data_IF_088846789156
#
_entry.id   IF_088846789156
#
_cell.length_a   1.000
_cell.length_b   1.000
_cell.length_c   1.000
_cell.angle_alpha   90.00
_cell.angle_beta   90.00
_cell.angle_gamma   90.00
#
_symmetry.space_group_name_H-M   'P 1'
#
loop_
_entity.id
_entity.type
_entity.pdbx_description
1 polymer ?
#
# COMPACT_ATOMS: atom_id res chain seq x y z
N UNK A 1 -20.99 -2.72 14.43
CA UNK A 1 -20.21 -3.39 14.45
C UNK A 1 -18.91 -3.19 15.29
N UNK A 2 -18.60 -3.66 16.51
CA UNK A 2 -18.15 -2.40 17.04
C UNK A 2 -16.45 -2.24 16.77
N UNK A 3 -15.40 -1.94 17.31
CA UNK A 3 -14.53 -1.72 17.18
C UNK A 3 -13.39 -2.57 17.66
N UNK A 4 -12.54 -3.08 16.95
CA UNK A 4 -11.45 -3.89 17.22
C UNK A 4 -10.40 -3.57 17.23
N UNK A 5 -9.74 -3.68 18.63
CA UNK A 5 -8.37 -3.90 18.86
C UNK A 5 -7.49 -5.69 18.35
N UNK A 6 -6.59 -5.14 17.38
CA UNK A 6 -6.09 -5.90 16.41
C UNK A 6 -4.32 -5.77 16.59
N UNK A 7 -3.66 -7.32 16.72
CA UNK A 7 -1.97 -7.02 16.95
C UNK A 7 -1.83 -7.01 15.43
N UNK A 8 -1.03 -6.24 14.94
CA UNK A 8 0.11 -5.96 13.84
C UNK A 8 1.31 -7.10 13.49
N UNK A 9 1.72 -8.02 12.44
CA UNK A 9 1.71 -8.94 12.64
C UNK A 9 3.20 -8.90 11.84
N UNK A 10 3.91 -7.82 11.61
CA UNK A 10 5.07 -7.69 11.27
C UNK A 10 5.83 -6.58 12.54
N UNK A 11 4.67 -5.48 12.96
CA UNK A 11 5.46 -4.72 13.95
C UNK A 11 4.93 -4.94 15.15
N UNK A 12 4.24 -5.54 15.34
CA UNK A 12 3.48 -6.22 16.49
C UNK A 12 2.73 -5.19 17.69
N UNK A 13 2.54 -3.97 16.76
CA UNK A 13 2.16 -3.05 17.48
C UNK A 13 0.18 -3.30 17.58
N UNK A 14 -0.57 -3.03 18.30
CA UNK A 14 -1.38 -2.95 18.88
C UNK A 14 -2.81 -1.90 18.09
N UNK A 15 -3.49 -1.51 17.01
CA UNK A 15 -4.22 -1.10 16.72
C UNK A 15 -5.63 -1.57 16.45
N UNK A 16 -6.42 0.36 16.10
CA UNK A 16 -8.04 0.04 16.44
C UNK A 16 -8.90 -0.16 14.41
N UNK A 17 -9.07 -1.30 14.74
CA UNK A 17 -9.91 -2.12 13.47
C UNK A 17 -11.52 -1.33 14.10
N UNK A 18 -12.01 -0.02 13.13
CA UNK A 18 -12.82 0.97 13.26
C UNK A 18 -14.19 0.05 12.75
N UNK A 19 -15.26 0.50 13.09
CA UNK A 19 -16.72 0.28 12.34
C UNK A 19 -16.44 1.02 10.96
N UNK A 20 -15.88 1.93 11.02
CA UNK A 20 -15.85 3.06 9.65
C UNK A 20 -14.82 2.01 8.71
N UNK A 21 -13.91 1.37 8.90
CA UNK A 21 -13.01 0.48 8.22
C UNK A 21 -13.40 -0.42 7.64
N UNK A 22 -14.17 -1.40 8.84
CA UNK A 22 -15.20 -2.28 8.66
C UNK A 22 -16.30 -2.32 7.42
N UNK A 23 -16.88 -1.48 7.55
CA UNK A 23 -17.47 -1.12 6.17
C UNK A 23 -16.98 -0.60 5.33
N UNK A 24 -15.92 -0.03 4.90
CA UNK A 24 -15.20 0.15 3.76
C UNK A 24 -14.55 -1.50 3.09
N UNK A 25 -14.25 -2.13 4.19
CA UNK A 25 -13.72 -3.40 3.65
C UNK A 25 -14.96 -4.30 3.15
N UNK A 26 -15.94 -4.41 4.05
CA UNK A 26 -17.11 -5.03 3.50
C UNK A 26 -17.84 -4.43 1.69
N UNK A 27 -17.58 -3.77 1.94
CA UNK A 27 -18.44 -2.29 0.78
C UNK A 27 -16.85 -2.97 -0.22
N UNK A 28 -15.52 -3.13 -0.38
CA UNK A 28 -14.49 -3.43 -1.33
C UNK A 28 -14.73 -5.10 -1.38
N UNK A 29 -15.49 -5.78 -0.91
CA UNK A 29 -16.09 -7.19 -0.82
C UNK A 29 -14.53 -7.83 -0.58
N UNK A 30 -13.65 -7.72 0.88
CA UNK A 30 -12.76 -8.49 1.61
C UNK A 30 -13.30 -9.03 3.04
N UNK A 31 -13.51 -10.05 2.66
CA UNK A 31 -13.85 -10.98 3.86
C UNK A 31 -13.07 -11.00 4.94
N UNK A 32 -11.98 -10.53 4.71
CA UNK A 32 -10.63 -10.99 5.90
C UNK A 32 -10.36 -9.76 6.53
N UNK A 33 -9.67 -9.69 7.60
CA UNK A 33 -9.95 -8.54 8.60
C UNK A 33 -8.17 -8.47 8.46
N UNK A 34 -7.94 -6.90 8.28
CA UNK A 34 -6.71 -6.54 8.27
C UNK A 34 -5.83 -7.19 9.68
N UNK A 35 -4.60 -7.93 8.99
CA UNK A 35 -3.34 -8.34 9.62
C UNK A 35 -2.21 -7.69 9.78
N UNK A 36 -2.58 -6.21 9.57
CA UNK A 36 -1.42 -4.99 9.63
C UNK A 36 -1.81 -3.95 9.77
N UNK A 37 -1.26 -3.17 10.64
CA UNK A 37 -1.72 -2.16 11.11
C UNK A 37 -1.67 -0.79 10.17
N UNK A 38 -2.26 0.70 9.96
CA UNK A 38 -2.23 1.60 8.60
C UNK A 38 -0.85 1.81 8.05
N UNK A 39 -0.10 2.09 9.19
CA UNK A 39 1.36 2.10 9.26
C UNK A 39 2.40 1.19 8.22
N UNK A 40 2.23 0.31 9.02
CA UNK A 40 3.15 -1.04 7.37
C UNK A 40 2.49 -1.44 6.23
N UNK A 41 1.24 -1.14 6.43
CA UNK A 41 0.38 -0.98 4.55
C UNK A 41 0.98 0.55 4.14
N UNK A 42 0.94 1.60 4.93
CA UNK A 42 1.61 2.67 4.13
C UNK A 42 2.90 2.37 3.74
N UNK A 43 3.70 2.12 4.70
CA UNK A 43 5.28 1.63 4.59
C UNK A 43 5.15 0.81 3.49
N UNK A 44 4.62 -0.57 2.99
CA UNK A 44 4.65 -0.93 2.09
C UNK A 44 4.36 -0.24 0.98
N UNK A 45 3.20 0.80 0.51
CA UNK A 45 2.71 1.05 -0.56
C UNK A 45 3.66 2.06 -0.97
N UNK A 46 4.26 2.71 0.22
CA UNK A 46 5.67 3.61 -0.15
C UNK A 46 6.68 3.18 -0.93
N UNK A 47 7.00 1.81 -0.12
CA UNK A 47 7.85 1.31 -1.02
C UNK A 47 8.12 0.93 -2.62
N UNK A 48 6.59 0.23 -2.44
CA UNK A 48 6.21 0.41 -4.10
C UNK A 48 6.58 1.63 -4.93
N UNK A 49 6.17 2.92 -4.67
CA UNK A 49 6.44 3.94 -5.38
C UNK A 49 7.19 4.24 -5.73
N UNK A 50 8.90 4.06 -4.27
CA UNK A 50 10.05 4.36 -4.13
C UNK A 50 10.92 3.71 -5.38
N UNK A 51 10.34 2.35 -5.75
CA UNK A 51 11.32 1.19 -6.22
C UNK A 51 10.79 1.47 -7.96
N UNK A 52 9.69 2.16 -8.16
CA UNK A 52 9.23 3.23 -10.01
C UNK A 52 10.45 4.20 -9.87
N UNK A 53 10.85 4.76 -9.34
CA UNK A 53 11.70 5.78 -9.33
C UNK A 53 12.99 5.64 -9.95
N UNK A 54 13.61 4.16 -10.15
CA UNK A 54 15.08 3.63 -9.57
C UNK A 54 14.69 2.46 -11.31
N UNK A 55 13.68 2.82 -11.72
CA UNK A 55 13.93 1.41 -13.27
C UNK A 55 13.77 2.33 -14.25
N UNK A 56 13.78 4.15 -14.53
CA UNK A 56 13.81 4.99 -15.41
C UNK A 56 15.47 5.48 -15.95
N UNK A 57 15.85 5.22 -15.02
CA UNK A 57 17.33 5.83 -15.22
C UNK A 57 18.41 4.96 -16.04
N UNK A 58 18.11 4.93 -17.72
CA UNK A 58 19.20 4.13 -18.51
C UNK A 58 18.27 4.83 -19.91
N UNK A 59 18.81 6.09 -20.56
CA UNK A 59 18.31 6.80 -21.56
C UNK A 59 18.02 8.26 -21.68
N UNK A 60 18.58 8.83 -21.22
CA UNK A 60 18.58 10.19 -21.69
C UNK A 60 19.95 10.35 -22.70
N UNK A 61 19.57 10.55 -24.12
CA UNK A 61 20.05 10.70 -25.64
C UNK A 61 19.31 11.04 -26.07
N UNK A 62 18.82 12.28 -26.44
CA UNK A 62 18.60 13.09 -27.88
C UNK A 62 19.38 12.71 -29.03
N UNK A 63 18.28 12.30 -29.71
CA UNK A 63 18.59 12.04 -31.07
C UNK A 63 17.50 12.18 -32.22
N UNK A 64 17.58 13.81 -32.77
CA UNK A 64 16.81 14.37 -33.93
C UNK A 64 16.98 13.38 -35.13
N UNK A 65 16.63 12.29 -35.66
CA UNK A 65 17.33 11.79 -37.03
C UNK A 65 16.41 10.86 -37.47
N UNK A 66 16.02 11.10 -38.42
CA UNK A 66 15.42 9.93 -39.47
C UNK A 66 15.04 8.40 -39.17
N UNK A 67 13.73 8.09 -39.88
CA UNK A 67 13.73 7.24 -40.54
C UNK A 67 12.34 6.96 -41.04
N UNK A 68 11.82 7.19 -41.59
CA UNK A 68 10.69 6.61 -43.05
C UNK A 68 9.37 6.03 -42.84
#
# INVERSE_FOLDING_TARGET
MADKTLTCKDCNAEFVFTEGEQAFYAEKGFQNEPQRCPDCRQARKQQRRNSNHNRGSRGSGRDFGNQW
#
